data_IF_909886334533
#
_entry.id   IF_909886334533
#
_cell.length_a   1.000
_cell.length_b   1.000
_cell.length_c   1.000
_cell.angle_alpha   90.00
_cell.angle_beta   90.00
_cell.angle_gamma   90.00
#
_symmetry.space_group_name_H-M   'P 1'
#
loop_
_entity.id
_entity.type
_entity.pdbx_description
1 polymer ?
#
# COMPACT_ATOMS: atom_id res chain seq x y z
N UNK A 1 25.95 3.76 -36.54
CA UNK A 1 25.73 2.29 -35.37
C UNK A 1 26.90 2.81 -34.51
N UNK A 2 27.07 2.97 -33.05
CA UNK A 2 27.97 3.18 -31.68
C UNK A 2 27.04 2.60 -30.37
N UNK A 3 27.25 1.47 -30.18
CA UNK A 3 26.87 1.71 -28.61
C UNK A 3 27.41 2.06 -27.56
N UNK A 4 27.02 3.05 -26.78
CA UNK A 4 27.68 3.50 -25.39
C UNK A 4 27.33 3.32 -24.56
N UNK A 5 28.44 2.47 -23.79
CA UNK A 5 28.26 2.34 -22.41
C UNK A 5 28.35 3.78 -21.65
N UNK A 6 27.78 3.85 -20.37
CA UNK A 6 28.15 4.91 -18.78
C UNK A 6 28.10 3.96 -17.93
N UNK A 7 29.34 3.78 -17.38
CA UNK A 7 30.55 3.57 -16.72
C UNK A 7 29.72 4.65 -15.23
N UNK A 8 29.65 3.84 -13.67
CA UNK A 8 29.36 4.10 -12.74
C UNK A 8 30.26 5.17 -11.99
N UNK A 9 29.63 6.72 -11.86
CA UNK A 9 30.67 7.29 -11.12
C UNK A 9 30.69 7.10 -9.57
N UNK A 10 31.36 7.40 -8.56
CA UNK A 10 31.55 7.49 -7.21
C UNK A 10 31.42 8.66 -6.60
N UNK A 11 29.94 8.99 -6.09
CA UNK A 11 30.07 10.70 -5.58
C UNK A 11 29.42 10.16 -4.31
N UNK A 12 30.47 10.96 -3.32
CA UNK A 12 30.97 10.80 -2.21
C UNK A 12 29.56 11.06 -1.20
N UNK A 13 29.49 10.99 -0.01
CA UNK A 13 29.02 10.87 1.41
C UNK A 13 28.87 12.67 1.90
N UNK A 14 27.96 13.48 1.19
CA UNK A 14 27.90 14.65 1.91
C UNK A 14 26.43 14.50 2.43
N UNK A 15 25.73 15.09 3.86
CA UNK A 15 24.92 15.31 4.66
C UNK A 15 23.34 15.72 4.36
N UNK A 16 23.11 15.30 3.28
CA UNK A 16 22.17 15.59 2.73
C UNK A 16 20.64 14.84 2.76
N UNK A 17 19.62 15.05 3.51
CA UNK A 17 18.10 14.69 3.18
C UNK A 17 17.65 13.10 2.48
N UNK A 18 17.14 12.25 3.81
CA UNK A 18 16.87 10.91 2.98
C UNK A 18 15.45 10.91 2.35
N UNK A 19 15.27 11.41 1.14
CA UNK A 19 14.05 11.42 0.42
C UNK A 19 13.80 9.69 -0.61
N UNK A 20 14.60 9.10 0.07
CA UNK A 20 13.84 7.71 -0.90
C UNK A 20 13.96 6.69 0.72
N UNK A 21 12.30 7.06 1.14
CA UNK A 21 12.27 5.93 1.84
C UNK A 21 11.85 4.48 0.99
N UNK A 22 12.58 3.17 0.94
CA UNK A 22 11.69 2.13 0.28
C UNK A 22 10.55 1.85 -0.05
N UNK A 23 9.87 2.40 -0.33
CA UNK A 23 8.97 2.07 -0.62
C UNK A 23 8.15 0.65 -1.50
N UNK A 24 8.01 -0.20 -0.47
CA UNK A 24 7.60 -1.30 -1.05
C UNK A 24 6.12 -1.54 -1.95
N UNK A 25 6.42 -1.13 -3.30
CA UNK A 25 5.22 -0.59 -4.10
C UNK A 25 4.33 -1.73 -4.83
N UNK A 26 5.02 -3.16 -4.46
CA UNK A 26 4.31 -4.37 -5.19
C UNK A 26 3.40 -5.55 -3.84
N UNK A 27 2.68 -4.98 -3.59
CA UNK A 27 1.87 -5.71 -2.43
C UNK A 27 0.89 -6.34 -3.67
N UNK A 28 0.73 -7.47 -3.82
CA UNK A 28 -0.06 -8.47 -4.89
C UNK A 28 -0.93 -8.63 -3.91
N UNK A 29 -2.19 -8.69 -3.25
CA UNK A 29 -3.00 -9.19 -2.87
C UNK A 29 -2.96 -10.88 -3.31
N UNK A 30 -3.63 -11.41 -2.45
CA UNK A 30 -4.87 -13.22 -2.53
C UNK A 30 -6.04 -12.67 -3.69
N UNK A 31 -5.92 -13.45 -4.77
CA UNK A 31 -7.52 -13.31 -5.68
C UNK A 31 -8.54 -13.32 -4.96
N UNK A 32 -9.59 -11.86 -4.81
CA UNK A 32 -10.42 -12.07 -3.88
C UNK A 32 -10.29 -11.35 -2.31
N UNK A 33 -9.39 -11.63 -2.51
CA UNK A 33 -8.66 -10.64 -0.93
C UNK A 33 -9.74 -9.37 -0.42
N UNK A 34 -10.02 -8.55 -1.55
CA UNK A 34 -11.00 -7.48 -1.19
C UNK A 34 -12.35 -7.72 -1.29
N UNK A 35 -13.11 -8.98 -1.76
CA UNK A 35 -14.45 -9.65 -1.42
C UNK A 35 -14.57 -10.02 0.25
N UNK A 36 -13.57 -10.69 0.96
CA UNK A 36 -13.55 -10.97 2.08
C UNK A 36 -14.25 -9.70 3.30
N UNK A 37 -14.53 -9.88 4.25
CA UNK A 37 -15.25 -9.50 5.56
C UNK A 37 -14.20 -8.17 5.62
N UNK A 38 -14.84 -6.99 6.05
CA UNK A 38 -14.09 -5.74 6.55
C UNK A 38 -13.17 -6.02 7.58
N UNK A 39 -13.62 -7.20 8.84
CA UNK A 39 -12.55 -7.64 9.83
C UNK A 39 -11.28 -8.41 9.22
N UNK A 40 -11.64 -9.09 7.96
CA UNK A 40 -10.80 -10.09 7.42
C UNK A 40 -10.05 -9.36 6.62
N UNK A 41 -10.17 -8.50 6.19
CA UNK A 41 -9.34 -7.50 5.04
C UNK A 41 -8.51 -6.52 6.22
N UNK A 42 -9.15 -5.79 7.46
CA UNK A 42 -8.21 -5.46 7.84
C UNK A 42 -7.01 -6.01 9.11
N UNK A 43 -7.45 -7.32 8.90
CA UNK A 43 -6.64 -8.23 9.81
C UNK A 43 -5.43 -8.17 8.63
N UNK A 44 -5.79 -8.88 7.68
CA UNK A 44 -4.44 -8.74 6.60
C UNK A 44 -4.01 -8.02 6.13
N UNK A 45 -4.31 -6.61 5.95
CA UNK A 45 -4.07 -5.51 6.10
C UNK A 45 -2.73 -4.64 7.09
N UNK A 46 -3.53 -5.34 7.92
CA UNK A 46 -2.65 -4.97 9.37
C UNK A 46 -1.16 -6.41 9.51
N UNK A 47 -1.47 -7.48 8.87
CA UNK A 47 -0.14 -8.00 8.98
C UNK A 47 0.75 -7.95 7.96
N UNK A 48 0.49 -7.04 6.40
CA UNK A 48 1.31 -7.43 5.70
C UNK A 48 1.79 -5.72 5.50
N UNK A 49 1.18 -4.79 6.01
CA UNK A 49 2.17 -3.76 6.06
C UNK A 49 2.05 -3.00 7.52
N UNK A 50 3.33 -2.59 7.30
CA UNK A 50 4.43 -1.93 7.86
C UNK A 50 3.37 -0.35 9.05
N UNK A 51 2.76 -0.01 8.54
CA UNK A 51 1.81 1.79 9.24
C UNK A 51 0.37 1.77 8.54
N UNK A 52 0.05 1.80 9.10
CA UNK A 52 -1.44 2.52 9.29
C UNK A 52 -1.54 3.27 7.99
N UNK A 53 -0.91 4.37 7.50
CA UNK A 53 -0.94 5.04 6.36
C UNK A 53 -0.84 3.91 4.94
N UNK A 54 0.34 3.14 5.03
CA UNK A 54 0.55 1.63 3.89
C UNK A 54 -0.77 1.22 3.64
N UNK A 55 -1.50 0.50 4.95
CA UNK A 55 -3.02 -0.04 5.10
C UNK A 55 -3.73 0.80 4.32
N UNK A 56 -4.25 1.75 4.50
CA UNK A 56 -4.84 2.57 4.33
C UNK A 56 -4.67 3.05 2.33
N UNK A 57 -3.52 3.00 2.00
CA UNK A 57 -3.32 3.65 0.38
C UNK A 57 -3.26 2.24 -0.39
N UNK A 58 -3.29 1.03 0.77
CA UNK A 58 -3.44 -0.01 -0.27
C UNK A 58 -5.00 0.01 -0.43
N UNK A 59 -6.22 -0.17 0.30
CA UNK A 59 -7.73 -0.18 0.12
C UNK A 59 -7.84 1.35 -0.92
N UNK A 60 -6.76 2.50 -0.98
CA UNK A 60 -7.75 3.73 -1.49
C UNK A 60 -6.87 3.43 -3.15
N UNK A 61 -5.82 2.39 -3.15
CA UNK A 61 -5.40 2.07 -4.50
C UNK A 61 -5.89 1.48 -4.96
N UNK A 62 -6.46 0.16 -4.34
CA UNK A 62 -7.92 -0.91 -4.75
C UNK A 62 -9.34 -0.12 -5.19
N UNK A 63 -9.66 1.04 -4.39
CA UNK A 63 -10.95 1.81 -5.15
C UNK A 63 -10.56 2.30 -6.12
N UNK A 64 -9.61 3.05 -6.10
CA UNK A 64 -8.95 3.99 -7.28
C UNK A 64 -9.09 2.88 -8.28
N UNK A 65 -8.53 1.83 -8.35
CA UNK A 65 -8.34 0.64 -10.07
C UNK A 65 -9.64 0.12 -10.31
N UNK A 66 -10.53 0.00 -9.06
CA UNK A 66 -12.00 -0.20 -9.15
C UNK A 66 -13.09 0.63 -9.49
N UNK A 67 -12.70 1.47 -9.96
CA UNK A 67 -13.88 3.36 -9.26
C UNK A 67 -15.21 2.88 -10.30
N UNK A 68 -14.75 2.32 -11.33
CA UNK A 68 -15.80 2.59 -12.52
C UNK A 68 -16.42 0.88 -12.12
N UNK A 69 -16.13 0.23 -11.44
CA UNK A 69 -17.18 -1.28 -11.18
C UNK A 69 -17.35 -1.65 -9.73
N UNK A 70 -17.11 -0.56 -9.12
CA UNK A 70 -16.87 -0.95 -7.25
C UNK A 70 -18.29 -0.91 -7.07
N UNK A 71 -18.86 -2.08 -6.47
CA UNK A 71 -20.42 -1.10 -5.67
C UNK A 71 -20.55 -0.25 -4.25
N UNK A 72 -21.11 0.54 -4.31
CA UNK A 72 -21.70 1.17 -2.78
C UNK A 72 -21.26 0.29 -1.87
N UNK A 73 -21.85 -1.32 -1.44
CA UNK A 73 -21.91 -2.08 -0.69
C UNK A 73 -20.30 -2.53 -0.23
N UNK A 74 -19.51 -2.37 -1.14
CA UNK A 74 -18.15 -2.54 -1.82
C UNK A 74 -16.93 -1.45 -0.85
N UNK A 75 -17.82 -0.33 -0.95
CA UNK A 75 -17.13 1.09 -0.99
C UNK A 75 -17.27 1.11 0.91
N UNK A 76 -18.76 0.92 0.91
CA UNK A 76 -19.19 0.75 3.08
C UNK A 76 -18.27 -0.28 3.41
N UNK A 77 -18.21 -1.45 2.62
CA UNK A 77 -16.97 -2.60 3.62
C UNK A 77 -15.63 -2.05 3.87
N UNK A 78 -15.36 -1.36 2.54
CA UNK A 78 -13.68 -1.21 2.54
C UNK A 78 -13.62 -0.13 3.23
N UNK A 79 -14.48 1.21 3.35
CA UNK A 79 -14.26 1.97 4.82
C UNK A 79 -14.82 1.29 6.26
N UNK A 80 -15.78 0.09 6.41
CA UNK A 80 -15.80 -0.02 7.59
C UNK A 80 -13.63 -1.11 8.05
N UNK A 81 -13.48 -1.23 6.77
CA UNK A 81 -12.34 -2.03 7.16
C UNK A 81 -10.88 -0.99 7.46
N UNK A 82 -10.86 0.31 7.11
CA UNK A 82 -10.61 1.35 7.37
C UNK A 82 -10.43 1.86 9.05
N UNK A 83 -11.90 1.79 9.09
CA UNK A 83 -11.97 1.94 10.45
C UNK A 83 -11.64 1.22 11.73
N UNK A 84 -11.33 -0.14 11.10
CA UNK A 84 -11.04 -1.49 11.92
C UNK A 84 -9.10 -1.35 11.65
N UNK A 85 -8.77 -0.82 10.73
CA UNK A 85 -7.42 -0.95 11.02
C UNK A 85 -6.81 0.72 11.48
N UNK A 86 -7.78 1.81 12.40
CA UNK A 86 -7.33 2.45 12.82
C UNK A 86 -7.35 1.91 14.21
N UNK A 87 -8.14 1.46 14.73
CA UNK A 87 -7.82 0.58 16.05
C UNK A 87 -7.30 -0.64 16.38
N UNK A 88 -6.88 -1.72 15.20
CA UNK A 88 -5.66 -1.89 15.20
C UNK A 88 -4.43 -1.79 15.15
N UNK A 89 -4.22 -0.49 14.81
CA UNK A 89 -2.96 0.20 14.66
C UNK A 89 -2.64 1.73 16.24
N UNK A 90 -4.08 1.83 16.43
CA UNK A 90 -3.45 2.65 17.92
C UNK A 90 -3.90 2.12 19.11
N UNK A 91 -4.72 0.51 18.84
CA UNK A 91 -4.54 -0.21 20.41
C UNK A 91 -3.79 -1.83 20.67
N UNK A 92 -2.40 -1.70 19.52
CA UNK A 92 -1.54 -2.18 19.63
C UNK A 92 -0.20 -1.52 19.87
#
# INVERSE_FOLDING_TARGET
>A
MNKKYYKLQKVSMSEEEHWSKKIIVFWNPPLGFFDESAENIAHGLKDDSVSLAQAIERIDTYISRNESKISGDTILRLNKAKELLYKLFCES
#
